data_IF_737212182836
#
_entry.id   IF_737212182836
#
_cell.length_a   1.000
_cell.length_b   1.000
_cell.length_c   1.000
_cell.angle_alpha   90.00
_cell.angle_beta   90.00
_cell.angle_gamma   90.00
#
_symmetry.space_group_name_H-M   'P 1'
#
loop_
_entity.id
_entity.type
_entity.pdbx_description
1 polymer ?
#
# COMPACT_ATOMS: atom_id res chain seq x y z
N UNK A 1 -10.00 23.57 -24.84
CA UNK A 1 -9.42 22.58 -24.12
C UNK A 1 -9.13 21.06 -24.55
N UNK A 2 -8.10 20.91 -24.24
CA UNK A 2 -7.71 19.25 -24.80
C UNK A 2 -8.03 18.07 -23.88
N UNK A 3 -8.21 18.41 -23.10
CA UNK A 3 -8.85 17.80 -21.87
C UNK A 3 -9.28 18.15 -20.46
N UNK A 4 -10.51 17.75 -20.38
CA UNK A 4 -11.24 17.61 -18.86
C UNK A 4 -10.94 16.73 -17.72
N UNK A 5 -10.65 16.72 -16.50
CA UNK A 5 -10.83 16.04 -15.24
C UNK A 5 -11.27 15.52 -15.49
N UNK A 6 -11.79 14.30 -15.00
CA UNK A 6 -12.51 13.02 -15.04
C UNK A 6 -12.79 12.72 -13.19
N UNK A 7 -12.99 11.37 -13.46
CA UNK A 7 -12.96 10.89 -11.73
C UNK A 7 -11.33 10.78 -10.90
N UNK A 8 -10.98 11.13 -9.50
CA UNK A 8 -10.19 10.92 -8.96
C UNK A 8 -10.64 9.67 -7.98
N UNK A 9 -9.80 8.76 -8.23
CA UNK A 9 -10.38 7.88 -6.84
C UNK A 9 -9.04 7.35 -6.51
N UNK A 10 -9.23 7.39 -5.16
CA UNK A 10 -7.93 6.96 -4.13
C UNK A 10 -8.67 5.40 -3.77
N UNK A 11 -7.05 4.92 -3.40
CA UNK A 11 -7.19 3.71 -3.32
C UNK A 11 -6.76 3.31 -2.36
N UNK A 12 -7.56 3.03 -1.26
CA UNK A 12 -6.69 2.75 1.02
C UNK A 12 -7.31 1.21 1.28
N UNK A 13 -5.93 0.56 1.84
CA UNK A 13 -6.01 -0.58 2.24
C UNK A 13 -7.02 -0.70 3.38
N UNK A 14 -8.39 -2.02 3.08
CA UNK A 14 -9.10 -2.11 4.45
C UNK A 14 -8.46 -2.36 5.14
N UNK A 15 -7.01 -3.17 5.54
CA UNK A 15 -6.23 -4.04 6.19
C UNK A 15 -5.16 -2.66 7.17
N UNK A 16 -5.49 -1.59 7.02
CA UNK A 16 -4.32 -0.30 7.39
C UNK A 16 -4.30 -0.18 8.50
N UNK A 17 -2.87 -0.07 9.03
CA UNK A 17 -2.55 -0.43 10.34
C UNK A 17 -3.30 1.57 11.36
N UNK A 18 -3.98 0.81 12.38
CA UNK A 18 -4.39 2.14 12.91
C UNK A 18 -3.56 2.90 13.43
N UNK A 19 -2.23 2.83 13.32
CA UNK A 19 -1.46 4.29 13.69
C UNK A 19 -0.64 3.90 12.59
N UNK A 20 -0.73 5.21 12.12
CA UNK A 20 0.99 5.67 11.10
C UNK A 20 1.73 6.47 11.82
N UNK A 21 2.75 7.03 10.95
CA UNK A 21 3.62 7.58 11.28
C UNK A 21 3.07 9.61 11.16
N UNK A 22 3.01 10.16 11.64
CA UNK A 22 2.64 11.61 11.14
C UNK A 22 2.70 12.08 9.88
N UNK A 23 4.25 11.87 8.98
CA UNK A 23 3.89 11.36 7.72
C UNK A 23 3.21 11.12 6.80
N UNK A 24 3.05 9.38 7.24
CA UNK A 24 2.52 8.48 6.70
C UNK A 24 0.58 9.44 6.54
N UNK A 25 -0.23 9.64 8.07
CA UNK A 25 -1.02 10.06 7.80
C UNK A 25 -1.27 11.56 7.22
N UNK A 26 -0.57 12.19 7.03
CA UNK A 26 -0.28 13.46 6.19
C UNK A 26 -0.75 12.98 4.70
N UNK A 27 0.34 11.73 4.01
CA UNK A 27 -0.17 11.40 3.15
C UNK A 27 -1.30 10.70 2.99
N UNK A 28 -1.82 10.18 3.52
CA UNK A 28 -3.18 9.25 3.31
C UNK A 28 -3.98 11.07 3.05
N UNK A 29 -4.00 11.46 3.90
CA UNK A 29 -4.61 12.67 3.99
C UNK A 29 -4.85 13.46 2.53
N UNK A 30 -3.52 13.63 2.07
CA UNK A 30 -3.67 14.67 0.91
C UNK A 30 -3.87 13.66 -0.36
N UNK A 31 -3.82 12.58 -0.57
CA UNK A 31 -3.77 11.68 -1.49
C UNK A 31 -5.20 11.37 -1.73
N UNK A 32 -6.13 11.41 -0.68
CA UNK A 32 -8.12 10.97 0.04
C UNK A 32 -8.39 12.24 -0.46
N UNK A 33 -7.89 13.57 -0.07
CA UNK A 33 -8.89 14.50 0.18
C UNK A 33 -9.14 15.19 -0.86
N UNK A 34 -9.08 14.96 -2.45
CA UNK A 34 -9.62 15.57 -3.89
C UNK A 34 -10.35 14.40 -4.42
N UNK A 35 -10.41 13.04 -3.91
CA UNK A 35 -10.99 11.95 -4.28
C UNK A 35 -12.41 11.99 -4.54
N UNK A 36 -12.99 11.54 -5.62
CA UNK A 36 -14.47 12.26 -5.97
C UNK A 36 -15.07 10.39 -5.17
N UNK A 37 -14.06 9.06 -5.17
CA UNK A 37 -14.36 8.48 -4.16
C UNK A 37 -13.29 7.62 -3.99
N UNK A 38 -13.29 6.89 -2.63
CA UNK A 38 -12.30 5.90 -2.02
C UNK A 38 -12.95 4.53 -2.05
N UNK A 39 -11.76 3.84 -2.53
CA UNK A 39 -12.02 2.53 -2.45
C UNK A 39 -10.85 1.78 -1.60
N UNK A 40 -11.74 0.84 -1.01
CA UNK A 40 -11.05 0.38 0.16
C UNK A 40 -10.46 -1.19 -0.76
N UNK A 41 -9.40 -1.12 -0.79
CA UNK A 41 -8.71 -2.40 -1.14
C UNK A 41 -8.75 -3.53 -0.31
N UNK A 42 -9.22 -4.91 -0.70
CA UNK A 42 -8.53 -6.00 0.35
C UNK A 42 -9.82 -6.25 1.26
N UNK A 43 -11.12 -5.66 0.99
CA UNK A 43 -12.43 -5.00 1.87
C UNK A 43 -12.72 -7.35 2.27
N UNK A 44 -12.70 -7.85 1.23
CA UNK A 44 -12.79 -8.98 1.02
C UNK A 44 -11.92 -9.70 2.44
N UNK A 45 -10.92 -9.46 2.93
CA UNK A 45 -10.15 -10.20 3.66
C UNK A 45 -10.16 -9.30 5.45
N UNK A 46 -10.84 -8.67 5.01
CA UNK A 46 -10.99 -7.39 6.11
C UNK A 46 -12.34 -7.41 6.82
N UNK A 47 -12.65 -7.31 8.55
CA UNK A 47 -13.48 -7.68 8.75
C UNK A 47 -14.81 -6.36 8.85
N UNK A 48 -16.04 -6.07 8.56
CA UNK A 48 -17.05 -5.34 8.37
C UNK A 48 -16.55 -3.99 9.76
N UNK A 49 -16.14 -4.10 10.58
CA UNK A 49 -15.57 -3.46 11.69
C UNK A 49 -14.16 -2.35 11.36
N UNK A 50 -13.52 -3.81 10.39
CA UNK A 50 -11.82 -3.08 10.09
C UNK A 50 -12.13 -1.86 8.76
N UNK A 51 -12.90 -2.12 8.18
CA UNK A 51 -13.54 -1.74 6.97
C UNK A 51 -14.45 -0.23 7.17
N UNK A 52 -15.21 -0.16 8.43
CA UNK A 52 -15.36 1.15 9.44
C UNK A 52 -14.32 1.57 9.75
N UNK A 53 -13.49 1.31 10.68
CA UNK A 53 -12.12 1.89 11.21
C UNK A 53 -11.31 2.31 10.23
N UNK A 54 -11.14 1.83 9.14
CA UNK A 54 -10.11 2.21 8.18
C UNK A 54 -10.73 3.85 7.60
N UNK A 55 -12.29 3.31 7.20
CA UNK A 55 -12.68 4.97 7.08
C UNK A 55 -13.15 5.87 8.42
N UNK A 56 -13.38 5.73 9.53
CA UNK A 56 -13.19 6.71 10.06
C UNK A 56 -11.54 7.12 10.50
N UNK A 57 -10.68 5.97 10.24
CA UNK A 57 -9.27 6.58 10.46
C UNK A 57 -8.93 7.65 9.37
N UNK A 58 -9.27 7.77 8.23
CA UNK A 58 -9.21 8.93 6.89
C UNK A 58 -10.23 10.08 7.46
N UNK A 59 -11.25 9.91 7.69
CA UNK A 59 -11.34 11.30 8.66
C UNK A 59 -11.08 11.72 9.38
N UNK A 60 -9.88 11.01 10.93
CA UNK A 60 -9.18 11.78 11.14
C UNK A 60 -7.98 11.63 10.36
N UNK A 61 -7.41 11.62 9.92
CA UNK A 61 -6.28 11.79 8.88
C UNK A 61 -6.63 13.20 8.18
N UNK A 62 -7.61 13.20 7.75
CA UNK A 62 -8.17 14.48 7.03
C UNK A 62 -8.16 15.56 8.26
N UNK A 63 -8.63 15.47 9.56
CA UNK A 63 -9.10 16.22 10.62
C UNK A 63 -7.69 16.86 11.06
N UNK A 64 -7.01 15.57 11.27
CA UNK A 64 -5.44 16.13 11.46
C UNK A 64 -4.84 16.99 10.63
N UNK A 65 -5.08 16.93 9.49
CA UNK A 65 -4.40 17.60 8.64
C UNK A 65 -4.93 19.07 8.08
N UNK A 66 -5.92 19.31 8.90
CA UNK A 66 -6.90 20.76 8.91
C UNK A 66 -7.61 20.53 7.35
N UNK A 67 -7.95 19.73 6.77
CA UNK A 67 -8.31 20.05 5.73
C UNK A 67 -10.50 19.73 6.24
N UNK A 68 -10.81 20.83 4.84
CA UNK A 68 -12.30 21.09 5.05
C UNK A 68 -12.59 20.08 4.32
N UNK A 69 -12.08 18.58 4.08
CA UNK A 69 -12.86 17.95 3.21
C UNK A 69 -13.21 16.53 4.31
N UNK A 70 -15.16 16.12 4.41
CA UNK A 70 -15.20 15.24 4.71
C UNK A 70 -16.26 14.18 3.71
N UNK A 71 -15.94 12.88 4.03
CA UNK A 71 -17.04 11.89 3.44
C UNK A 71 -18.45 12.18 3.84
N UNK A 72 -18.87 11.87 2.14
CA UNK A 72 -20.08 11.96 2.12
C UNK A 72 -20.72 10.47 1.96
N UNK A 73 -21.98 9.77 2.81
CA UNK A 73 -22.35 8.62 2.72
C UNK A 73 -22.04 8.13 0.80
N UNK A 74 -21.74 6.22 0.93
CA UNK A 74 -21.12 6.06 -0.59
C UNK A 74 -19.95 6.49 -1.28
N UNK A 75 -19.52 7.61 -0.75
CA UNK A 75 -18.34 8.09 -1.28
C UNK A 75 -17.06 7.08 -0.43
N UNK A 76 -16.75 6.47 0.27
CA UNK A 76 -16.22 5.31 0.45
C UNK A 76 -17.03 4.17 -0.30
N UNK A 77 -16.10 3.11 -0.62
CA UNK A 77 -16.85 1.93 -1.14
C UNK A 77 -15.88 0.76 -0.63
N UNK A 78 -16.27 -0.10 0.29
CA UNK A 78 -15.78 -1.17 1.04
C UNK A 78 -17.06 -2.12 0.41
N UNK A 79 -16.17 -2.97 -0.46
CA UNK A 79 -17.06 -4.01 -1.78
C UNK A 79 -15.82 -4.80 -2.23
N UNK A 80 -16.35 -6.21 -1.64
CA UNK A 80 -15.40 -7.30 -2.56
C UNK A 80 -14.93 -7.06 -3.58
N UNK A 81 -14.02 -7.06 -4.91
CA UNK A 81 -13.43 -6.76 -6.06
C UNK A 81 -14.69 -8.14 -7.05
N UNK A 82 -14.72 -8.75 -6.97
CA UNK A 82 -15.06 -9.88 -7.40
C UNK A 82 -16.76 -9.65 -7.19
N UNK A 83 -17.20 -9.09 -6.35
CA UNK A 83 -18.56 -8.52 -5.81
C UNK A 83 -19.26 -7.18 -6.58
N UNK A 84 -17.99 -6.89 -7.48
CA UNK A 84 -18.56 -5.03 -8.31
C UNK A 84 -19.17 -5.74 -9.03
N UNK A 85 -20.49 -4.62 -9.74
CA UNK A 85 -21.53 -4.48 -10.59
C UNK A 85 -20.78 -3.73 -11.57
N UNK A 86 -21.43 -4.05 -12.83
CA UNK A 86 -21.37 -2.90 -13.48
C UNK A 86 -21.50 -1.57 -13.22
N UNK A 87 -22.73 -1.32 -12.16
CA UNK A 87 -23.52 0.31 -11.58
C UNK A 87 -22.23 0.55 -10.88
N UNK A 88 -21.76 0.33 -10.00
CA UNK A 88 -20.53 0.29 -8.90
C UNK A 88 -19.35 0.36 -10.15
N UNK A 89 -19.29 -0.21 -10.79
CA UNK A 89 -17.69 0.64 -11.78
C UNK A 89 -18.51 1.93 -12.67
N UNK A 90 -20.00 2.06 -12.63
CA UNK A 90 -19.96 3.31 -13.73
C UNK A 90 -20.05 4.49 -12.54
N UNK A 91 -20.68 3.96 -11.28
CA UNK A 91 -20.86 5.75 -10.12
C UNK A 91 -19.27 5.41 -10.21
N UNK A 92 -18.07 4.72 -9.69
CA UNK A 92 -16.58 4.80 -10.00
C UNK A 92 -16.18 5.97 -11.32
N UNK A 93 -16.39 5.55 -12.11
CA UNK A 93 -16.17 6.35 -13.34
C UNK A 93 -16.80 7.59 -13.45
N UNK A 94 -17.66 7.66 -12.99
CA UNK A 94 -18.88 9.07 -12.80
C UNK A 94 -18.47 9.92 -11.64
N UNK A 95 -17.85 9.13 -10.59
CA UNK A 95 -17.77 10.28 -9.04
C UNK A 95 -17.05 11.59 -9.36
N UNK A 96 -16.26 12.34 -10.32
CA UNK A 96 -15.95 13.17 -9.88
C UNK A 96 -14.34 13.67 -9.71
N UNK A 97 -14.63 14.54 -8.94
CA UNK A 97 -13.32 14.76 -8.20
C UNK A 97 -14.17 16.12 -6.98
N UNK A 98 -13.19 16.40 -5.75
CA UNK A 98 -13.66 17.50 -4.97
C UNK A 98 -12.39 18.48 -5.05
N UNK A 99 -12.64 19.55 -4.83
CA UNK A 99 -11.97 20.61 -4.27
C UNK A 99 -11.65 20.55 -2.86
N UNK A 100 -10.46 19.90 -2.07
CA UNK A 100 -10.47 20.48 -0.98
C UNK A 100 -8.58 20.95 -0.86
N UNK A 101 -8.36 21.97 0.18
CA UNK A 101 -6.78 21.64 0.32
C UNK A 101 -6.81 21.21 1.93
N UNK A 102 -5.40 21.43 2.54
CA UNK A 102 -4.53 20.30 3.94
C UNK A 102 -3.85 21.87 4.27
N UNK A 103 -3.51 21.56 5.27
CA UNK A 103 -2.41 22.40 5.51
C UNK A 103 -0.89 21.85 5.30
N UNK A 104 0.09 22.44 4.43
CA UNK A 104 0.89 22.18 3.93
C UNK A 104 2.20 21.51 4.96
N UNK A 105 2.44 20.11 4.61
CA UNK A 105 3.28 19.50 5.83
C UNK A 105 4.84 19.25 5.03
N UNK A 106 6.05 20.06 5.00
CA UNK A 106 6.91 20.19 4.36
C UNK A 106 7.79 18.86 5.80
N UNK A 107 8.55 17.57 4.55
CA UNK A 107 9.10 16.73 5.22
C UNK A 107 9.77 16.03 4.06
N UNK A 108 11.20 15.37 4.47
CA UNK A 108 11.73 14.57 3.23
C UNK A 108 10.73 13.56 3.25
N UNK A 109 10.54 13.45 1.67
CA UNK A 109 9.46 12.55 1.24
C UNK A 109 10.18 10.73 1.33
N UNK A 110 11.29 10.79 1.58
CA UNK A 110 12.23 9.77 1.36
C UNK A 110 11.78 9.52 3.01
N UNK A 111 11.50 10.21 3.98
CA UNK A 111 11.45 9.59 4.66
C UNK A 111 10.08 8.85 5.60
N UNK A 112 9.13 9.14 5.02
CA UNK A 112 7.88 8.49 5.44
C UNK A 112 7.85 7.35 4.45
N UNK A 113 7.81 7.24 3.15
CA UNK A 113 7.70 5.82 2.17
C UNK A 113 9.14 5.94 1.53
N UNK A 114 10.42 4.80 1.30
CA UNK A 114 11.13 4.45 0.46
C UNK A 114 10.65 2.95 0.14
N UNK A 115 11.67 2.68 -1.08
CA UNK A 115 11.39 1.41 -1.75
C UNK A 115 12.69 1.45 -1.89
N UNK A 116 13.51 0.48 -1.28
CA UNK A 116 15.51 -0.05 -1.58
C UNK A 116 14.98 -1.12 -2.40
N UNK A 117 15.30 -1.38 -3.62
CA UNK A 117 15.87 -2.34 -4.73
C UNK A 117 17.14 -3.18 -4.66
N UNK A 118 16.78 -4.49 -4.28
CA UNK A 118 18.40 -5.14 -4.03
C UNK A 118 18.71 -6.29 -5.24
N UNK A 119 19.37 -6.37 -6.32
CA UNK A 119 19.24 -7.16 -7.05
C UNK A 119 20.62 -7.71 -7.00
N UNK A 120 20.31 -9.68 -8.10
CA UNK A 120 21.47 -9.92 -8.14
C UNK A 120 21.87 -10.90 -6.67
N UNK A 121 20.57 -11.60 -5.88
CA UNK A 121 20.97 -11.85 -5.03
C UNK A 121 21.35 -13.35 -4.56
N UNK A 122 20.80 -13.98 -5.98
CA UNK A 122 20.74 -15.05 -5.95
C UNK A 122 19.95 -16.15 -5.07
N UNK A 123 18.84 -15.90 -4.47
CA UNK A 123 18.30 -16.43 -3.71
C UNK A 123 17.56 -17.63 -3.79
N UNK A 124 17.37 -18.65 -3.54
CA UNK A 124 16.19 -19.39 -3.92
C UNK A 124 14.73 -19.33 -3.18
N UNK A 125 13.54 -19.98 -3.70
CA UNK A 125 12.25 -19.25 -2.99
C UNK A 125 12.47 -18.96 -1.91
N UNK A 126 12.73 -20.11 -0.86
CA UNK A 126 12.45 -20.58 0.30
C UNK A 126 13.56 -20.01 1.38
N UNK A 127 15.08 -19.40 0.59
CA UNK A 127 15.63 -18.16 1.32
C UNK A 127 14.99 -16.91 1.03
N UNK A 128 14.27 -16.55 0.27
CA UNK A 128 13.86 -15.11 -0.15
C UNK A 128 12.38 -15.18 0.78
N UNK A 129 11.81 -16.23 1.38
CA UNK A 129 10.48 -16.52 2.31
C UNK A 129 11.03 -15.67 3.73
N UNK A 130 11.96 -16.96 3.57
CA UNK A 130 13.00 -16.81 5.17
C UNK A 130 13.23 -15.37 5.13
N UNK A 131 13.96 -14.87 4.32
CA UNK A 131 14.62 -13.49 4.56
C UNK A 131 13.77 -12.45 4.60
N UNK A 132 12.53 -12.59 4.03
CA UNK A 132 11.20 -11.57 4.12
C UNK A 132 10.96 -11.48 5.47
N UNK A 133 10.81 -12.73 6.14
CA UNK A 133 10.69 -12.54 7.54
C UNK A 133 11.57 -12.46 8.43
N UNK A 134 12.46 -12.66 8.14
CA UNK A 134 13.78 -11.72 9.22
C UNK A 134 13.62 -10.50 9.19
N UNK A 135 13.36 -9.62 7.93
CA UNK A 135 12.79 -8.25 7.45
C UNK A 135 11.86 -7.90 8.77
N UNK A 136 10.52 -8.28 8.63
CA UNK A 136 9.72 -7.83 9.56
C UNK A 136 9.68 -8.46 11.13
N UNK A 137 10.91 -9.05 10.96
CA UNK A 137 11.44 -9.19 12.72
C UNK A 137 12.29 -8.36 13.21
N UNK A 138 13.31 -7.70 12.48
CA UNK A 138 14.61 -6.76 12.62
C UNK A 138 13.88 -4.87 12.44
N UNK A 139 14.17 -5.10 13.94
CA UNK A 139 13.50 -3.00 14.18
C UNK A 139 14.70 -2.44 13.44
N UNK A 140 16.20 -2.65 13.51
CA UNK A 140 17.09 -2.46 12.91
C UNK A 140 17.08 -2.09 10.98
N UNK A 141 16.76 -2.63 10.58
CA UNK A 141 16.36 -2.48 8.71
C UNK A 141 14.77 -1.24 9.19
N UNK A 142 14.43 -0.75 10.10
CA UNK A 142 13.51 0.37 10.05
C UNK A 142 11.74 -0.46 10.01
N UNK A 143 10.74 0.50 9.60
CA UNK A 143 9.44 -0.29 9.50
C UNK A 143 9.49 -0.93 7.99
N UNK A 144 9.60 -2.44 7.91
CA UNK A 144 8.95 -3.04 6.81
C UNK A 144 8.02 -2.95 6.59
N UNK A 145 6.93 -2.76 5.66
CA UNK A 145 5.72 -2.73 5.88
C UNK A 145 5.10 -3.74 4.53
N UNK A 146 6.64 -4.40 3.11
CA UNK A 146 6.10 -4.86 2.37
C UNK A 146 7.36 -5.50 1.92
N UNK A 147 7.47 -6.54 1.62
CA UNK A 147 8.58 -7.09 1.03
C UNK A 147 8.06 -7.80 -0.44
N UNK A 148 8.89 -7.57 -1.57
CA UNK A 148 8.20 -7.74 -2.94
C UNK A 148 9.43 -8.43 -3.66
N UNK A 149 9.82 -9.98 -4.20
CA UNK A 149 11.00 -10.22 -4.55
C UNK A 149 10.45 -11.54 -5.71
N UNK A 150 11.68 -11.78 -6.55
CA UNK A 150 11.30 -12.83 -7.59
C UNK A 150 12.70 -13.61 -7.51
N UNK A 151 12.49 -14.77 -8.01
CA UNK A 151 13.32 -16.22 -7.70
C UNK A 151 12.64 -17.00 -8.30
N UNK A 152 14.11 -17.64 -9.48
CA UNK A 152 13.54 -18.95 -10.25
C UNK A 152 13.21 -19.85 -9.63
N UNK A 153 12.40 -20.66 -10.39
CA UNK A 153 11.32 -22.34 -9.62
C UNK A 153 12.39 -22.84 -10.09
N UNK A 154 12.36 -23.96 -9.08
CA UNK A 154 12.81 -25.26 -9.42
C UNK A 154 12.86 -25.96 -10.04
N UNK A 155 11.39 -26.18 -10.86
CA UNK A 155 10.82 -27.00 -11.90
C UNK A 155 10.72 -25.81 -13.02
N UNK A 156 11.58 -24.68 -13.11
CA UNK A 156 11.73 -23.65 -14.45
C UNK A 156 10.12 -22.41 -14.05
N UNK A 157 10.76 -21.68 -14.70
CA UNK A 157 9.83 -20.00 -14.44
C UNK A 157 10.63 -19.31 -13.71
N UNK A 158 9.97 -18.69 -13.03
CA UNK A 158 9.70 -17.84 -12.05
C UNK A 158 8.44 -17.91 -11.03
N UNK A 159 8.78 -18.02 -9.67
CA UNK A 159 8.16 -17.29 -8.54
C UNK A 159 8.11 -15.92 -8.42
N UNK A 160 6.90 -15.14 -7.80
CA UNK A 160 6.83 -13.78 -7.07
C UNK A 160 6.38 -14.42 -5.75
N UNK A 161 7.39 -13.76 -5.04
CA UNK A 161 7.08 -13.36 -3.37
C UNK A 161 6.03 -11.63 -3.44
N UNK A 162 5.18 -12.03 -2.59
CA UNK A 162 4.56 -10.90 -1.94
C UNK A 162 4.17 -11.04 -0.34
N UNK A 163 5.45 -10.25 0.11
CA UNK A 163 5.30 -10.48 1.90
C UNK A 163 4.35 -9.21 3.03
N UNK A 164 3.98 -9.20 3.49
CA UNK A 164 3.78 -8.14 4.41
C UNK A 164 3.43 -8.76 6.26
N UNK A 165 3.91 -7.97 7.27
CA UNK A 165 3.58 -8.66 8.54
C UNK A 165 2.30 -9.78 8.63
N UNK A 166 1.62 -9.71 8.09
CA UNK A 166 0.17 -10.71 7.96
C UNK A 166 0.51 -11.80 7.44
N UNK A 167 1.46 -11.97 6.37
CA UNK A 167 1.54 -13.27 5.77
C UNK A 167 2.66 -13.05 4.20
N UNK A 168 2.46 -14.08 3.38
CA UNK A 168 3.31 -14.01 2.46
C UNK A 168 2.92 -15.30 1.55
N UNK A 169 2.67 -14.61 0.60
CA UNK A 169 2.41 -15.64 -0.99
C UNK A 169 3.57 -15.51 -1.90
N UNK A 170 3.33 -17.18 -2.65
CA UNK A 170 4.59 -17.57 -3.52
C UNK A 170 3.92 -18.06 -4.61
N UNK A 171 3.74 -17.17 -5.95
CA UNK A 171 2.51 -17.34 -7.11
C UNK A 171 4.09 -17.54 -8.39
N UNK A 172 3.35 -18.83 -8.78
CA UNK A 172 4.07 -18.56 -10.38
C UNK A 172 3.62 -17.75 -11.65
N UNK A 173 4.73 -17.06 -11.43
CA UNK A 173 4.62 -15.86 -13.04
C UNK A 173 5.42 -16.24 -14.44
N UNK A 174 4.85 -16.02 -15.33
CA UNK A 174 5.91 -16.32 -16.87
C UNK A 174 7.11 -15.96 -16.83
N UNK A 175 7.23 -14.24 -16.29
CA UNK A 175 8.62 -13.76 -16.71
C UNK A 175 9.24 -13.15 -15.23
N UNK A 176 10.34 -13.13 -14.98
CA UNK A 176 10.65 -12.26 -13.54
C UNK A 176 12.17 -11.94 -13.85
N UNK A 177 12.61 -11.57 -12.71
CA UNK A 177 14.30 -11.17 -13.11
C UNK A 177 14.59 -10.73 -11.48
N UNK A 178 16.23 -11.22 -11.08
CA UNK A 178 15.98 -11.52 -9.34
C UNK A 178 16.56 -10.28 -8.87
N UNK A 179 15.45 -9.75 -8.56
CA UNK A 179 15.29 -8.59 -7.64
C UNK A 179 14.23 -8.65 -5.94
N UNK A 180 14.65 -7.94 -5.45
CA UNK A 180 14.12 -7.93 -4.06
C UNK A 180 14.00 -6.39 -3.64
N UNK A 181 12.82 -6.39 -3.40
CA UNK A 181 12.35 -4.72 -3.34
C UNK A 181 11.53 -4.76 -1.73
N UNK A 182 12.10 -3.63 -1.24
CA UNK A 182 11.54 -3.67 0.43
C UNK A 182 11.12 -2.42 0.20
N UNK A 183 9.96 -1.93 1.32
CA UNK A 183 9.06 -0.43 1.17
C UNK A 183 8.70 -0.93 2.28
N UNK A 184 9.11 0.78 3.17
CA UNK A 184 8.99 0.69 4.81
C UNK A 184 9.52 2.32 5.01
N UNK A 185 8.96 2.69 6.06
CA UNK A 185 9.68 3.76 6.56
C UNK A 185 10.99 3.53 7.55
N UNK A 186 11.74 4.81 7.41
CA UNK A 186 13.11 4.81 7.98
C UNK A 186 13.91 3.22 7.27
N UNK A 187 13.89 2.90 6.39
CA UNK A 187 14.51 1.34 6.12
C UNK A 187 15.74 2.00 6.22
N UNK A 188 16.97 0.89 6.96
CA UNK A 188 18.37 1.17 6.45
C UNK A 188 18.74 0.28 5.63
N UNK A 189 19.54 0.99 4.48
CA UNK A 189 20.10 -0.49 3.64
C UNK A 189 20.74 -1.22 3.85
N UNK A 190 21.52 -1.50 4.58
CA UNK A 190 23.15 -2.05 5.20
C UNK A 190 22.67 -2.55 5.99
N UNK A 191 21.63 -2.60 7.43
CA UNK A 191 20.87 -3.77 7.54
C UNK A 191 19.96 -4.29 6.88
N UNK A 192 19.16 -3.62 5.95
CA UNK A 192 18.51 -4.98 5.37
C UNK A 192 19.15 -5.87 4.35
N UNK A 193 19.92 -5.13 3.81
CA UNK A 193 21.31 -5.90 2.66
C UNK A 193 21.99 -7.36 3.61
N UNK A 194 22.01 -6.64 4.95
CA UNK A 194 23.09 -7.94 5.65
C UNK A 194 21.81 -9.21 5.93
N UNK A 195 20.54 -8.75 6.25
CA UNK A 195 19.56 -9.71 6.63
C UNK A 195 18.98 -10.63 5.44
N UNK A 196 19.39 -10.26 3.60
CA UNK A 196 18.91 -10.49 2.75
C UNK A 196 20.11 -11.56 2.38
N UNK A 197 20.98 -11.38 3.19
CA UNK A 197 22.63 -12.30 2.44
C UNK A 197 22.59 -13.32 3.77
N UNK A 198 21.78 -13.26 4.29
CA UNK A 198 21.81 -14.62 5.69
C UNK A 198 22.67 -14.26 6.67
#
# INVERSE_FOLDING_TARGET
>A
RWYQLGSVIAIVDALLPETLSPQAEYLLASETMNAGCVLLSRAQLAAPAQCAAAAAHLERALEAAKSSRRFAPGEILAKDWDALTDADLAALAACGYRQASCEKLHFDQHAAFTSLCFLELHLTPEQLQAAAQRLFAAPECGQVLRVKGFAPAPAGGWLELNATAAGCTLAPIPQGQEVVIVIGEGLDKAAIEAKLKG
#
